data_IF_673765885551
#
_entry.id   IF_673765885551
#
_cell.length_a   1.000
_cell.length_b   1.000
_cell.length_c   1.000
_cell.angle_alpha   90.00
_cell.angle_beta   90.00
_cell.angle_gamma   90.00
#
_symmetry.space_group_name_H-M   'P 1'
#
loop_
_entity.id
_entity.type
_entity.pdbx_description
1 polymer ?
#
# COMPACT_ATOMS: atom_id res chain seq x y z
N UNK A 1 -7.80 7.23 28.54
CA UNK A 1 -8.33 6.04 28.29
C UNK A 1 -7.62 6.55 26.61
N UNK A 2 -6.34 5.80 26.05
CA UNK A 2 -6.79 6.41 24.96
C UNK A 2 -7.48 5.36 23.76
N UNK A 3 -8.23 6.08 22.99
CA UNK A 3 -9.68 4.79 22.34
C UNK A 3 -8.69 4.61 20.82
N UNK A 4 -8.51 2.72 21.04
CA UNK A 4 -7.89 2.32 19.77
C UNK A 4 -8.39 1.92 18.66
N UNK A 5 -9.10 3.27 18.45
CA UNK A 5 -10.68 2.43 17.93
C UNK A 5 -9.77 3.56 16.34
N UNK A 6 -9.11 4.72 16.46
CA UNK A 6 -8.25 4.63 15.10
C UNK A 6 -7.24 5.39 15.39
N UNK A 7 -6.51 4.84 14.15
CA UNK A 7 -5.12 5.22 14.11
C UNK A 7 -4.80 5.37 12.86
N UNK A 8 -3.61 6.31 12.74
CA UNK A 8 -2.89 6.33 11.82
C UNK A 8 -2.28 5.49 11.06
N UNK A 9 -2.04 5.73 9.53
CA UNK A 9 -1.60 4.95 8.46
C UNK A 9 0.17 4.31 9.41
N UNK A 10 0.71 5.65 9.76
CA UNK A 10 1.85 4.92 10.23
C UNK A 10 1.54 4.26 11.77
N UNK A 11 1.21 4.25 12.35
CA UNK A 11 1.00 3.69 13.65
C UNK A 11 0.15 2.26 13.34
N UNK A 12 -0.95 2.04 12.52
CA UNK A 12 -1.50 0.30 11.67
C UNK A 12 -0.36 -0.45 10.87
N UNK A 13 1.09 0.47 10.50
CA UNK A 13 1.94 -0.67 9.61
C UNK A 13 2.16 -1.85 9.93
N UNK A 14 1.86 -2.89 9.44
CA UNK A 14 2.27 -4.19 10.05
C UNK A 14 1.51 -5.11 10.67
N UNK A 15 0.35 -4.15 10.60
CA UNK A 15 -1.32 -5.36 11.20
C UNK A 15 -2.03 -5.57 10.24
N UNK A 16 -2.75 -6.51 10.13
CA UNK A 16 -3.94 -6.85 9.25
C UNK A 16 -4.87 -7.06 10.30
N UNK A 17 -5.84 -6.21 9.88
CA UNK A 17 -6.91 -5.75 10.63
C UNK A 17 -8.23 -5.93 10.08
N UNK A 18 -9.37 -7.48 10.45
CA UNK A 18 -10.42 -8.06 10.02
C UNK A 18 -11.55 -7.06 9.62
N UNK A 19 -11.88 -5.86 9.90
CA UNK A 19 -12.62 -5.16 9.17
C UNK A 19 -12.26 -3.79 9.66
N UNK A 20 -12.14 -2.85 7.72
CA UNK A 20 -11.21 -1.27 8.36
C UNK A 20 -11.89 -0.72 7.91
N UNK A 21 -12.68 1.07 8.92
CA UNK A 21 -12.86 2.04 7.97
C UNK A 21 -12.10 2.71 7.32
N UNK A 22 -11.80 2.95 6.27
CA UNK A 22 -10.72 4.02 5.64
C UNK A 22 -11.05 5.36 5.38
N UNK A 23 -10.17 6.22 5.73
CA UNK A 23 -10.54 7.75 5.48
C UNK A 23 -9.51 8.48 5.16
N UNK A 24 -9.76 8.68 3.42
CA UNK A 24 -8.73 9.14 2.26
C UNK A 24 -9.33 10.67 2.00
N UNK A 25 -10.06 10.72 2.74
CA UNK A 25 -10.03 12.64 2.31
C UNK A 25 -8.53 13.47 2.46
N UNK A 26 -8.61 14.33 1.69
CA UNK A 26 -7.43 14.88 1.86
C UNK A 26 -7.22 15.60 3.29
N UNK A 27 -5.96 15.98 3.88
CA UNK A 27 -5.79 16.31 4.98
C UNK A 27 -5.72 17.65 5.24
N UNK A 28 -5.85 18.84 5.85
CA UNK A 28 -6.30 20.43 5.81
C UNK A 28 -4.73 20.65 5.69
N UNK A 29 -3.39 20.00 6.30
CA UNK A 29 -2.49 20.71 6.70
C UNK A 29 -1.07 19.82 5.85
N UNK A 30 -1.67 18.35 5.17
CA UNK A 30 -0.39 17.46 4.14
C UNK A 30 -1.15 16.93 3.40
N UNK A 31 -0.64 16.67 2.36
CA UNK A 31 -0.98 15.41 1.36
C UNK A 31 -1.68 14.22 1.36
N UNK A 32 -2.00 13.80 1.18
CA UNK A 32 -2.47 12.39 1.00
C UNK A 32 -1.57 12.09 -0.18
N UNK A 33 -0.96 11.05 -0.10
CA UNK A 33 -0.09 10.07 -0.82
C UNK A 33 -0.50 9.21 -1.44
N UNK A 34 -0.40 8.49 -2.46
CA UNK A 34 -0.49 7.14 -3.37
C UNK A 34 0.31 6.08 -2.26
N UNK A 35 1.28 6.64 -1.36
CA UNK A 35 1.64 5.41 -0.49
C UNK A 35 1.09 5.20 0.76
N UNK A 36 0.49 6.34 1.53
CA UNK A 36 -0.15 6.11 2.36
C UNK A 36 -1.35 5.92 2.19
N UNK A 37 -2.42 5.98 1.03
CA UNK A 37 -3.48 5.61 1.07
C UNK A 37 -3.12 3.75 0.66
N UNK A 38 -2.48 3.54 0.30
CA UNK A 38 -2.13 2.31 0.13
C UNK A 38 -1.65 1.55 1.26
N UNK A 39 -0.93 1.88 2.53
CA UNK A 39 -0.67 1.28 3.52
C UNK A 39 -2.25 1.13 4.20
N UNK A 40 -2.96 2.63 3.96
CA UNK A 40 -4.20 2.01 4.71
C UNK A 40 -4.84 1.27 4.59
N UNK A 41 -5.32 1.12 2.93
CA UNK A 41 -5.82 0.16 1.95
C UNK A 41 -5.00 -1.16 2.25
N UNK A 42 -4.07 -1.81 1.91
CA UNK A 42 -3.50 -2.97 2.57
C UNK A 42 -3.31 -3.51 4.24
N UNK A 43 -4.17 -2.37 4.80
CA UNK A 43 -4.47 -3.29 6.33
C UNK A 43 -5.47 -4.55 6.31
N UNK A 44 -6.35 -4.02 5.40
CA UNK A 44 -7.79 -4.83 5.16
C UNK A 44 -7.25 -6.23 4.03
N UNK A 45 -8.37 -7.30 4.67
CA UNK A 45 -7.75 -8.68 3.62
C UNK A 45 -8.57 -8.89 2.72
N UNK A 46 -9.48 -7.54 2.16
CA UNK A 46 -10.08 -7.83 1.02
C UNK A 46 -11.53 -6.56 0.82
N UNK A 47 -11.86 -6.83 -0.23
CA UNK A 47 -13.38 -5.75 -0.94
C UNK A 47 -14.34 -5.95 0.71
N UNK A 48 -14.36 -6.85 0.79
CA UNK A 48 -15.83 -7.21 1.65
C UNK A 48 -15.76 -6.72 3.16
N UNK A 49 -14.00 -6.46 3.72
CA UNK A 49 -13.61 -6.27 4.63
C UNK A 49 -12.65 -4.75 4.87
N UNK A 50 -13.10 -4.47 4.26
CA UNK A 50 -12.61 -2.85 3.83
C UNK A 50 -14.14 -1.87 3.39
N UNK A 51 -14.39 -0.46 4.13
CA UNK A 51 -15.35 0.80 3.93
C UNK A 51 -14.11 1.64 3.86
N UNK A 52 -14.60 2.34 2.94
CA UNK A 52 -14.01 4.20 2.46
C UNK A 52 -15.48 4.69 3.31
N UNK A 53 -14.84 5.77 4.34
CA UNK A 53 -15.78 6.57 4.34
C UNK A 53 -15.94 8.27 3.38
N UNK A 54 -15.67 8.02 3.15
CA UNK A 54 -15.32 9.47 1.76
C UNK A 54 -14.54 8.85 0.48
N UNK A 55 -15.12 9.63 -0.78
CA UNK A 55 -14.24 9.40 -1.61
C UNK A 55 -13.42 10.01 -1.86
N UNK A 56 -11.97 9.86 -2.95
CA UNK A 56 -10.80 10.35 -3.02
C UNK A 56 -10.12 10.45 -4.63
N UNK A 57 -9.39 11.28 -4.57
CA UNK A 57 -9.03 11.70 -6.12
C UNK A 57 -8.82 10.54 -6.71
N UNK A 58 -9.22 10.31 -8.13
CA UNK A 58 -8.91 9.91 -8.74
C UNK A 58 -7.45 9.29 -9.08
N UNK A 59 -6.69 10.68 -9.59
CA UNK A 59 -5.41 11.18 -9.66
C UNK A 59 -4.44 10.55 -8.45
N UNK A 60 -4.85 10.20 -7.02
CA UNK A 60 -4.30 9.64 -5.93
C UNK A 60 -3.57 8.26 -6.42
N UNK A 61 -4.10 7.48 -7.67
CA UNK A 61 -3.76 6.03 -7.74
C UNK A 61 -2.63 6.47 -9.21
N UNK A 62 -3.19 7.05 -10.23
CA UNK A 62 -2.50 7.23 -10.91
C UNK A 62 -1.71 8.12 -11.35
N UNK A 63 -0.86 8.91 -10.30
CA UNK A 63 0.36 9.53 -10.23
C UNK A 63 1.44 8.40 -10.43
N UNK A 64 2.35 8.16 -11.49
CA UNK A 64 3.32 7.34 -10.87
C UNK A 64 4.47 7.82 -9.46
N UNK A 65 5.01 6.63 -8.81
CA UNK A 65 5.63 6.79 -7.87
C UNK A 65 6.70 7.39 -8.19
N UNK A 66 7.22 7.91 -7.22
CA UNK A 66 9.04 8.90 -7.64
C UNK A 66 9.75 7.91 -8.37
N UNK A 67 10.26 8.53 -9.37
CA UNK A 67 11.76 8.15 -10.31
C UNK A 67 12.62 6.98 -9.51
N UNK A 68 12.84 7.01 -8.63
CA UNK A 68 13.84 6.04 -7.92
C UNK A 68 13.11 4.62 -7.50
N UNK A 69 11.62 4.56 -7.30
CA UNK A 69 11.03 3.74 -7.30
C UNK A 69 10.27 3.04 -8.01
N UNK A 70 10.11 3.48 -9.23
CA UNK A 70 10.12 2.40 -10.73
C UNK A 70 11.36 1.70 -10.90
N UNK A 71 12.67 2.34 -10.73
CA UNK A 71 14.05 1.97 -11.11
C UNK A 71 14.05 1.18 -10.24
N UNK A 72 13.73 0.86 -9.14
CA UNK A 72 13.72 -0.09 -8.21
C UNK A 72 12.84 -1.32 -8.46
N UNK A 73 11.81 -1.21 -8.68
CA UNK A 73 10.84 -2.06 -9.09
C UNK A 73 11.34 -3.06 -10.50
N UNK A 74 11.93 -2.22 -11.33
CA UNK A 74 12.48 -3.15 -12.22
C UNK A 74 13.87 -3.40 -11.96
N UNK A 75 14.06 -3.24 -11.39
CA UNK A 75 15.62 -3.94 -10.99
C UNK A 75 15.11 -5.37 -10.03
N UNK A 76 14.33 -5.32 -9.14
CA UNK A 76 13.71 -6.31 -8.63
C UNK A 76 13.15 -6.81 -9.61
N UNK A 77 12.22 -6.68 -10.72
CA UNK A 77 11.61 -8.17 -11.62
C UNK A 77 13.00 -8.49 -12.49
N UNK A 78 13.65 -7.96 -12.87
CA UNK A 78 15.48 -8.38 -13.79
C UNK A 78 15.62 -9.11 -12.48
N UNK A 79 15.47 -9.30 -11.59
CA UNK A 79 16.44 -10.18 -10.69
C UNK A 79 15.50 -11.36 -10.06
N UNK A 80 14.41 -11.35 -10.31
CA UNK A 80 13.40 -12.00 -9.86
C UNK A 80 13.52 -12.98 -11.33
N UNK A 81 13.51 -12.66 -12.42
CA UNK A 81 13.59 -13.53 -13.58
C UNK A 81 14.85 -14.75 -13.16
N UNK A 82 16.31 -13.98 -13.32
CA UNK A 82 17.06 -14.12 -12.91
C UNK A 82 17.34 -15.04 -12.55
N UNK A 83 17.19 -14.67 -10.87
CA UNK A 83 16.67 -15.98 -9.98
C UNK A 83 16.01 -17.16 -10.10
N UNK A 84 14.63 -17.13 -11.00
CA UNK A 84 13.77 -18.25 -11.63
C UNK A 84 14.42 -18.71 -12.47
N UNK A 85 15.16 -18.66 -13.62
CA UNK A 85 16.24 -18.76 -13.97
C UNK A 85 17.41 -19.76 -13.70
N UNK A 86 18.06 -19.10 -12.86
CA UNK A 86 19.17 -20.09 -11.87
C UNK A 86 18.50 -21.24 -11.47
N UNK A 87 17.42 -21.30 -10.31
CA UNK A 87 16.56 -22.12 -9.92
C UNK A 87 16.27 -23.30 -10.94
N UNK A 88 15.72 -23.10 -12.09
CA UNK A 88 15.63 -24.00 -13.09
C UNK A 88 16.43 -24.50 -13.71
N UNK A 89 17.30 -24.24 -13.76
CA UNK A 89 18.85 -25.01 -14.03
C UNK A 89 19.33 -26.09 -12.76
N UNK A 90 19.37 -25.47 -11.67
CA UNK A 90 19.65 -26.49 -10.53
C UNK A 90 18.37 -27.35 -10.01
N UNK A 91 17.61 -27.31 -10.81
CA UNK A 91 16.21 -28.85 -10.30
C UNK A 91 16.47 -29.80 -11.57
N UNK A 92 17.28 -29.23 -12.55
CA UNK A 92 17.32 -29.98 -13.84
C UNK A 92 18.84 -31.27 -13.29
#
# INVERSE_FOLDING_TARGET
MMQAYSFTDYHAQGQTIPYVLVDLAQPPTRQLTAFNAYVALSRSSGKDTICLIRDFDDTLFTTPACEILEAEDTRLRELDRSTQESIKHIRQ
#
